data_IF_850098127394
#
_entry.id   IF_850098127394
#
_cell.length_a   1.000
_cell.length_b   1.000
_cell.length_c   1.000
_cell.angle_alpha   90.00
_cell.angle_beta   90.00
_cell.angle_gamma   90.00
#
_symmetry.space_group_name_H-M   'P 1'
#
loop_
_entity.id
_entity.type
_entity.pdbx_description
1 polymer ?
#
# COMPACT_ATOMS: atom_id res chain seq x y z
N UNK A 1 72.56 -11.92 56.17
CA UNK A 1 71.05 -12.46 56.76
C UNK A 1 69.91 -11.99 56.74
N UNK A 2 69.06 -12.43 56.06
CA UNK A 2 67.71 -12.78 56.43
C UNK A 2 66.69 -11.09 56.80
N UNK A 3 65.99 -10.72 56.07
CA UNK A 3 64.61 -11.05 55.00
C UNK A 3 63.65 -10.96 56.02
N UNK A 4 62.21 -10.09 55.49
CA UNK A 4 61.32 -9.89 55.96
C UNK A 4 60.27 -8.42 56.55
N UNK A 5 59.47 -7.75 56.69
CA UNK A 5 58.48 -7.85 55.86
C UNK A 5 57.48 -6.41 56.09
N UNK A 6 56.18 -6.35 56.24
CA UNK A 6 55.11 -5.29 56.60
C UNK A 6 54.95 -3.92 56.33
N UNK A 7 54.63 -3.02 55.60
CA UNK A 7 53.07 -3.16 55.44
C UNK A 7 52.43 -2.50 56.45
N UNK A 8 51.93 -1.17 56.01
CA UNK A 8 50.31 -0.66 56.15
C UNK A 8 50.06 0.92 55.74
N UNK A 9 49.36 0.99 54.43
CA UNK A 9 48.25 0.98 54.49
C UNK A 9 47.74 2.67 54.17
N UNK A 10 47.64 3.35 52.67
CA UNK A 10 47.31 4.96 53.29
C UNK A 10 46.10 4.48 51.93
N UNK A 11 45.01 4.65 52.41
CA UNK A 11 44.02 4.38 51.94
C UNK A 11 42.95 5.97 51.45
N UNK A 12 42.97 6.30 50.83
CA UNK A 12 42.42 7.57 50.76
C UNK A 12 40.82 7.09 50.22
N UNK A 13 39.86 7.66 51.35
CA UNK A 13 38.65 7.21 51.22
C UNK A 13 37.94 8.27 49.97
N UNK A 14 37.93 7.88 48.96
CA UNK A 14 36.97 8.44 48.11
C UNK A 14 36.14 8.59 48.61
N UNK A 15 35.09 9.54 49.40
CA UNK A 15 33.48 9.51 49.42
C UNK A 15 32.96 10.26 48.37
N UNK A 16 32.85 8.91 47.37
CA UNK A 16 31.46 9.23 46.23
C UNK A 16 30.46 10.10 46.92
N UNK A 17 30.44 11.46 46.98
CA UNK A 17 29.11 12.05 47.24
C UNK A 17 28.28 11.90 46.14
N UNK A 18 27.27 10.70 45.65
CA UNK A 18 26.46 10.84 45.13
C UNK A 18 25.55 11.85 45.64
N UNK A 19 25.46 12.80 44.90
CA UNK A 19 24.78 14.14 45.17
C UNK A 19 23.36 14.04 44.38
N UNK A 20 22.66 13.31 45.13
CA UNK A 20 21.22 13.03 44.79
C UNK A 20 21.00 14.99 44.58
N UNK A 21 20.66 15.22 43.29
CA UNK A 21 19.80 16.50 42.79
C UNK A 21 18.47 16.30 43.48
N UNK A 22 17.86 17.54 43.80
CA UNK A 22 16.52 17.83 44.07
C UNK A 22 15.89 17.72 42.88
N UNK A 23 14.65 16.87 42.80
CA UNK A 23 14.37 17.06 41.49
C UNK A 23 13.47 18.05 41.48
N UNK A 24 14.02 18.53 39.78
CA UNK A 24 13.21 19.93 39.44
C UNK A 24 12.19 19.69 38.54
N UNK A 25 11.28 20.60 39.11
CA UNK A 25 9.76 20.91 38.55
C UNK A 25 9.84 21.43 37.02
N UNK A 26 9.34 20.65 35.75
CA UNK A 26 8.77 21.06 34.41
C UNK A 26 7.74 21.78 34.48
N UNK A 27 7.72 22.64 33.44
CA UNK A 27 6.76 23.89 33.81
C UNK A 27 5.48 23.39 32.33
N UNK A 28 5.95 22.70 31.19
CA UNK A 28 5.08 21.76 30.80
C UNK A 28 5.73 20.82 30.39
N UNK A 29 4.31 19.53 30.42
CA UNK A 29 4.55 18.18 30.24
C UNK A 29 3.59 18.07 29.44
N UNK A 30 4.26 16.49 29.02
CA UNK A 30 3.21 15.98 27.55
C UNK A 30 3.40 14.72 28.11
N UNK A 31 2.01 14.14 28.24
CA UNK A 31 1.80 12.53 28.61
C UNK A 31 1.05 11.85 27.61
N UNK A 32 1.55 10.61 27.56
CA UNK A 32 0.90 9.73 26.56
C UNK A 32 -0.13 9.18 27.52
N UNK A 33 0.56 8.55 28.38
CA UNK A 33 -0.25 7.55 29.61
C UNK A 33 -1.71 8.27 30.18
N UNK A 34 -2.75 7.55 30.60
CA UNK A 34 -3.50 7.54 31.63
C UNK A 34 -3.26 8.10 33.18
N UNK A 35 -2.20 8.68 33.09
CA UNK A 35 -1.24 8.69 35.07
C UNK A 35 -0.45 9.44 34.45
N UNK A 36 -0.08 10.31 35.23
CA UNK A 36 1.25 11.54 34.95
C UNK A 36 2.09 10.54 36.13
N UNK A 37 2.85 10.56 35.79
CA UNK A 37 4.37 10.19 36.65
C UNK A 37 5.29 11.13 37.19
N UNK A 38 6.13 10.52 38.21
CA UNK A 38 6.96 11.45 38.52
C UNK A 38 8.02 11.75 37.28
N UNK A 39 8.34 10.96 36.41
CA UNK A 39 9.53 11.26 35.48
C UNK A 39 9.08 11.81 34.60
N UNK A 40 7.78 11.93 34.34
CA UNK A 40 6.93 12.81 33.54
C UNK A 40 7.01 14.15 33.52
N UNK A 41 6.81 14.58 35.56
CA UNK A 41 6.53 15.77 36.18
C UNK A 41 8.32 16.25 36.46
N UNK A 42 9.30 15.63 36.82
CA UNK A 42 10.38 16.59 36.99
C UNK A 42 11.40 15.78 36.58
N UNK A 43 12.49 16.45 36.30
CA UNK A 43 13.65 16.42 35.89
C UNK A 43 14.88 15.26 36.90
N UNK A 44 15.15 14.36 37.24
CA UNK A 44 16.43 13.82 37.76
C UNK A 44 14.61 13.21 39.11
N UNK A 45 13.93 12.33 38.07
CA UNK A 45 12.87 11.61 39.33
C UNK A 45 13.44 11.04 40.48
N UNK A 46 14.60 10.07 39.75
CA UNK A 46 15.49 9.13 40.70
C UNK A 46 14.92 7.35 40.78
N UNK A 47 14.83 7.07 41.96
CA UNK A 47 14.07 5.62 42.41
C UNK A 47 12.63 5.60 42.12
N UNK A 48 12.12 6.97 42.45
CA UNK A 48 10.21 7.22 42.30
C UNK A 48 10.27 7.56 41.01
N UNK A 49 10.59 7.61 40.07
CA UNK A 49 10.04 7.69 38.39
C UNK A 49 9.13 7.05 38.14
N UNK A 50 8.91 5.88 38.09
CA UNK A 50 7.49 5.24 37.79
C UNK A 50 6.43 5.47 39.01
N UNK A 51 6.69 6.47 39.75
CA UNK A 51 5.67 6.18 40.35
C UNK A 51 4.55 7.86 40.22
N UNK A 52 3.69 6.98 40.53
CA UNK A 52 1.94 7.48 39.99
C UNK A 52 1.61 8.79 40.49
N UNK A 53 1.39 9.99 40.15
CA UNK A 53 1.08 11.41 40.82
C UNK A 53 -0.56 11.75 40.87
N UNK A 54 -0.97 11.72 39.56
CA UNK A 54 -2.35 12.60 39.18
C UNK A 54 -2.57 11.57 37.74
N UNK A 55 -4.65 11.40 37.82
CA UNK A 55 -4.52 11.08 36.14
C UNK A 55 -4.53 12.15 35.64
N UNK A 56 -4.10 11.56 34.22
CA UNK A 56 -3.88 12.42 33.50
C UNK A 56 -5.34 13.19 33.24
N UNK A 57 -5.16 14.33 31.79
CA UNK A 57 -6.55 14.80 31.12
C UNK A 57 -6.97 13.55 30.18
N UNK A 58 -8.44 13.93 29.29
CA UNK A 58 -8.50 13.47 28.25
C UNK A 58 -7.43 13.78 27.39
N UNK A 59 -7.80 12.60 26.32
CA UNK A 59 -6.69 12.50 25.19
C UNK A 59 -6.88 13.90 24.52
N UNK A 60 -5.89 14.46 23.89
CA UNK A 60 -5.86 15.80 23.38
C UNK A 60 -6.17 17.26 23.47
N UNK A 61 -6.28 17.06 25.11
CA UNK A 61 -6.71 18.11 25.83
C UNK A 61 -5.44 18.78 26.76
N UNK A 62 -5.17 19.91 27.77
CA UNK A 62 -4.30 19.99 28.17
C UNK A 62 -5.49 20.31 29.89
N UNK A 63 -4.67 20.40 31.09
CA UNK A 63 -5.34 20.47 31.96
C UNK A 63 -3.66 21.62 32.70
N UNK A 64 -4.58 21.86 33.82
CA UNK A 64 -3.57 22.63 34.60
C UNK A 64 -3.57 22.23 35.95
N UNK A 65 -2.34 22.23 36.82
CA UNK A 65 -2.12 21.87 38.08
C UNK A 65 -1.28 22.59 39.07
N UNK A 66 -2.35 22.83 39.82
CA UNK A 66 -1.04 23.83 40.60
C UNK A 66 -0.18 23.39 41.52
N UNK A 67 1.24 23.85 41.82
CA UNK A 67 1.95 23.69 42.38
C UNK A 67 1.58 22.99 44.09
N UNK A 68 0.45 23.27 44.82
CA UNK A 68 -0.09 23.14 46.10
C UNK A 68 -0.88 21.77 46.07
N UNK A 69 -1.03 21.58 44.84
CA UNK A 69 -1.49 20.14 44.23
C UNK A 69 -0.58 18.79 44.17
N UNK A 70 0.09 19.53 43.72
CA UNK A 70 1.42 18.97 43.42
C UNK A 70 2.29 18.60 44.79
N UNK A 71 2.61 19.53 45.74
CA UNK A 71 3.35 19.25 46.84
C UNK A 71 2.41 18.55 47.74
N UNK A 72 1.17 18.14 47.86
CA UNK A 72 -0.14 17.64 48.91
C UNK A 72 0.37 16.12 48.06
N UNK A 73 0.49 16.15 46.82
CA UNK A 73 0.72 14.76 46.38
C UNK A 73 1.92 13.90 46.38
N UNK A 74 3.13 14.60 46.37
CA UNK A 74 4.43 14.37 47.49
C UNK A 74 4.68 14.39 48.26
N UNK A 75 3.71 14.91 48.90
CA UNK A 75 3.80 14.44 50.66
C UNK A 75 3.20 13.16 50.87
N UNK A 76 2.46 12.76 50.28
CA UNK A 76 1.94 11.17 50.55
C UNK A 76 2.89 10.21 49.62
N UNK A 77 3.68 10.43 48.94
CA UNK A 77 4.72 9.26 48.48
C UNK A 77 6.19 9.71 49.11
N UNK A 78 6.18 10.94 50.46
CA UNK A 78 7.69 10.88 51.28
C UNK A 78 8.52 12.05 50.58
N UNK A 79 8.29 12.46 49.64
CA UNK A 79 9.06 13.27 48.83
C UNK A 79 8.88 14.92 49.47
N UNK A 80 10.09 15.41 50.16
CA UNK A 80 9.15 16.32 51.09
C UNK A 80 10.28 17.68 50.50
N UNK A 81 11.13 17.49 49.23
CA UNK A 81 11.91 18.50 48.53
C UNK A 81 11.99 17.93 47.41
N UNK A 82 11.90 19.25 46.59
CA UNK A 82 12.14 19.43 45.00
C UNK A 82 11.82 20.88 44.93
N UNK A 83 12.97 21.14 43.35
CA UNK A 83 12.96 22.67 43.43
C UNK A 83 11.67 22.92 42.08
N UNK A 84 11.21 24.51 42.42
CA UNK A 84 9.90 24.79 41.81
C UNK A 84 9.77 25.52 40.52
N UNK A 85 11.55 26.13 40.87
CA UNK A 85 11.98 27.30 39.83
C UNK A 85 10.69 28.53 40.02
N UNK A 86 10.15 28.24 41.03
CA UNK A 86 8.85 29.81 40.78
C UNK A 86 7.94 29.88 40.24
N UNK A 87 7.47 28.14 39.51
CA UNK A 87 6.43 27.97 38.86
C UNK A 87 5.00 27.94 39.96
N UNK A 88 4.15 28.44 39.12
CA UNK A 88 2.76 28.15 40.35
C UNK A 88 1.92 27.15 39.56
N UNK A 89 1.66 27.12 38.52
CA UNK A 89 0.87 25.80 37.90
C UNK A 89 1.79 24.87 37.18
N UNK A 90 1.76 23.81 37.08
CA UNK A 90 2.33 23.20 35.62
C UNK A 90 1.09 22.43 34.77
N UNK A 91 1.93 22.96 33.31
CA UNK A 91 0.22 22.59 32.46
C UNK A 91 0.97 21.25 31.63
N UNK A 92 -0.24 20.30 31.97
CA UNK A 92 -0.08 19.07 31.45
C UNK A 92 -0.78 18.90 30.31
N UNK A 93 -0.23 18.51 29.23
CA UNK A 93 -0.76 17.88 27.81
C UNK A 93 -0.97 16.20 27.80
N UNK A 94 -1.72 16.33 26.98
CA UNK A 94 -2.28 14.27 26.84
C UNK A 94 -2.45 14.14 25.47
N UNK A 95 -1.05 13.85 24.57
CA UNK A 95 -0.88 13.70 23.44
C UNK A 95 -2.18 12.53 22.83
N UNK A 96 -2.49 12.60 21.43
CA UNK A 96 -3.60 12.36 20.69
C UNK A 96 -3.09 11.64 20.02
N UNK A 97 -4.00 10.70 19.64
CA UNK A 97 -4.12 10.08 18.15
C UNK A 97 -5.14 10.47 17.43
N UNK A 98 -5.18 11.24 15.94
CA UNK A 98 -6.42 11.35 15.65
C UNK A 98 -7.23 10.29 14.65
N UNK A 99 -8.30 9.91 14.86
CA UNK A 99 -8.96 9.12 14.34
C UNK A 99 -10.21 9.64 12.98
N UNK A 100 -9.65 9.35 12.15
CA UNK A 100 -10.43 10.15 11.37
C UNK A 100 -11.54 9.10 10.01
N UNK A 101 -11.92 9.93 8.86
CA UNK A 101 -12.77 8.27 8.35
C UNK A 101 -11.82 7.57 7.70
N UNK A 102 -10.29 7.88 7.25
CA UNK A 102 -9.46 7.68 6.61
C UNK A 102 -9.17 6.27 7.85
N UNK A 103 -8.58 6.54 8.78
CA UNK A 103 -8.29 5.15 9.57
C UNK A 103 -9.18 3.97 10.04
N UNK A 104 -10.64 4.73 9.77
CA UNK A 104 -11.53 4.04 10.12
C UNK A 104 -11.64 2.70 8.74
N UNK A 105 -11.28 3.59 7.61
CA UNK A 105 -11.70 3.25 6.22
C UNK A 105 -10.30 1.42 5.84
N UNK A 106 -9.56 2.03 6.55
CA UNK A 106 -8.16 1.28 6.77
C UNK A 106 -8.60 -0.20 7.41
N UNK A 107 -8.99 -0.05 8.29
CA UNK A 107 -9.45 -0.88 9.85
C UNK A 107 -10.38 -1.63 8.73
N UNK A 108 -11.15 -1.73 8.13
CA UNK A 108 -12.34 -2.05 7.66
C UNK A 108 -11.92 -2.43 6.90
N UNK A 109 -10.99 -2.70 5.83
CA UNK A 109 -10.38 -2.97 4.74
C UNK A 109 -9.32 -4.12 5.45
N UNK A 110 -8.35 -3.83 6.14
CA UNK A 110 -7.62 -5.16 6.85
C UNK A 110 -9.00 -6.18 7.39
N UNK A 111 -9.84 -5.70 7.62
CA UNK A 111 -10.54 -7.24 8.07
C UNK A 111 -11.35 -7.84 7.09
N UNK A 112 -11.89 -6.99 6.03
CA UNK A 112 -11.78 -7.47 4.71
C UNK A 112 -11.12 -8.10 3.27
N UNK A 113 -9.70 -7.97 4.14
CA UNK A 113 -8.74 -8.45 3.28
C UNK A 113 -8.32 -10.01 4.05
N UNK A 114 -8.38 -9.64 5.48
CA UNK A 114 -8.42 -10.99 6.12
C UNK A 114 -9.44 -12.23 5.76
N UNK A 115 -10.71 -11.45 6.05
CA UNK A 115 -11.65 -12.69 4.85
C UNK A 115 -11.81 -12.80 3.91
N UNK A 116 -10.49 -12.67 2.92
CA UNK A 116 -10.73 -12.59 1.37
C UNK A 116 -11.34 -11.91 0.60
N UNK A 117 -12.10 -11.26 1.23
CA UNK A 117 -13.81 -10.19 0.22
C UNK A 117 -12.78 -8.89 -0.51
N UNK A 118 -11.61 -8.23 0.13
CA UNK A 118 -10.97 -7.27 -0.53
C UNK A 118 -9.81 -8.23 -1.19
N UNK A 119 -9.53 -7.94 -2.25
CA UNK A 119 -8.75 -9.04 -2.66
C UNK A 119 -7.01 -8.30 -3.18
N UNK A 120 -6.06 -8.50 -3.88
CA UNK A 120 -4.52 -8.16 -4.42
C UNK A 120 -4.90 -7.44 -5.40
N UNK A 121 -4.71 -6.27 -5.16
CA UNK A 121 -4.87 -4.91 -6.27
C UNK A 121 -6.16 -4.10 -6.34
N UNK A 122 -6.81 -4.54 -5.38
CA UNK A 122 -8.45 -4.21 -5.15
C UNK A 122 -8.01 -3.14 -3.68
N UNK A 123 -9.10 -1.45 -4.25
CA UNK A 123 -8.89 -0.67 -3.21
C UNK A 123 -10.56 -0.53 -2.88
N UNK A 124 -10.39 0.48 -1.41
CA UNK A 124 -11.44 0.11 -1.13
C UNK A 124 -12.12 1.81 -1.13
N UNK A 125 -13.34 2.22 -1.47
CA UNK A 125 -13.76 3.39 -1.45
C UNK A 125 -15.05 3.03 -0.05
N UNK A 126 -15.36 4.10 0.46
CA UNK A 126 -16.08 3.86 1.81
C UNK A 126 -16.79 5.15 2.03
N UNK A 127 -17.90 4.88 1.99
CA UNK A 127 -19.24 5.92 2.25
C UNK A 127 -19.94 5.84 3.18
N UNK A 128 -19.59 6.67 4.22
CA UNK A 128 -20.39 6.93 5.55
C UNK A 128 -21.67 7.28 5.49
N UNK A 129 -22.86 7.09 6.29
CA UNK A 129 -24.06 7.43 6.34
C UNK A 129 -24.37 8.58 6.99
N UNK A 130 -23.39 9.17 8.01
CA UNK A 130 -23.14 10.06 8.41
C UNK A 130 -21.60 10.51 8.80
N UNK A 131 -21.39 11.81 8.32
CA UNK A 131 -19.90 12.05 8.54
C UNK A 131 -19.19 11.81 9.55
N UNK A 132 -18.02 11.31 9.57
CA UNK A 132 -17.53 10.86 11.01
C UNK A 132 -16.51 12.24 11.29
N UNK A 133 -17.02 12.95 12.24
CA UNK A 133 -15.93 14.25 12.87
C UNK A 133 -14.82 13.29 13.03
N UNK A 134 -13.65 14.13 13.13
CA UNK A 134 -12.35 13.24 13.83
C UNK A 134 -12.24 13.42 15.38
N UNK A 135 -12.02 12.33 15.62
CA UNK A 135 -12.20 12.09 17.03
C UNK A 135 -10.71 12.02 17.70
N UNK A 136 -10.42 12.24 18.68
CA UNK A 136 -9.13 12.70 19.87
C UNK A 136 -8.94 10.95 20.56
N UNK A 137 -8.14 10.45 19.95
CA UNK A 137 -8.10 9.01 20.81
C UNK A 137 -6.50 8.96 21.67
N UNK A 138 -6.31 8.20 22.97
CA UNK A 138 -5.66 8.04 23.41
C UNK A 138 -4.14 7.37 21.83
N UNK A 139 -2.77 8.42 22.78
CA UNK A 139 -1.89 8.05 21.57
C UNK A 139 -0.76 6.93 21.94
N UNK A 140 -2.06 5.66 21.33
CA UNK A 140 -1.21 4.22 21.48
C UNK A 140 -0.94 3.47 20.34
N UNK A 141 -0.47 2.39 20.16
CA UNK A 141 0.24 1.86 19.07
C UNK A 141 -1.01 1.34 18.13
N UNK A 142 -2.12 1.12 18.73
CA UNK A 142 -3.28 0.94 18.04
C UNK A 142 -4.96 1.69 18.70
N UNK A 143 -4.58 2.97 18.28
CA UNK A 143 -5.74 4.40 18.66
C UNK A 143 -7.06 3.63 18.43
N UNK A 144 -7.68 3.10 17.23
CA UNK A 144 -8.70 2.19 17.23
C UNK A 144 -8.83 0.65 16.90
N UNK A 145 -9.76 -0.31 17.40
CA UNK A 145 -9.79 -1.59 17.58
C UNK A 145 -10.83 -2.01 17.07
N UNK A 146 -11.08 -2.16 15.52
CA UNK A 146 -12.42 -2.98 14.87
C UNK A 146 -13.11 -4.27 16.00
N UNK A 147 -14.27 -3.96 16.46
CA UNK A 147 -14.92 -5.16 17.26
C UNK A 147 -15.66 -5.36 16.34
N UNK A 148 -16.59 -4.66 15.26
CA UNK A 148 -17.60 -6.18 14.57
C UNK A 148 -17.68 -5.28 13.40
N UNK A 149 -17.71 -6.62 12.28
CA UNK A 149 -17.78 -5.64 11.12
C UNK A 149 -19.15 -6.42 10.40
N UNK A 150 -20.18 -6.03 9.80
CA UNK A 150 -21.72 -6.82 8.80
C UNK A 150 -21.15 -5.98 7.64
N UNK A 151 -20.72 -7.02 6.91
CA UNK A 151 -20.94 -6.20 5.41
C UNK A 151 -21.83 -7.16 4.09
N UNK A 152 -22.73 -6.33 3.57
CA UNK A 152 -23.74 -6.72 2.52
C UNK A 152 -23.29 -7.04 1.12
N UNK A 153 -22.60 -7.61 0.73
CA UNK A 153 -21.90 -7.66 -0.86
C UNK A 153 -22.85 -7.31 -2.08
N UNK A 154 -24.41 -7.28 -1.98
CA UNK A 154 -25.17 -7.06 -2.86
C UNK A 154 -25.52 -5.92 -3.31
N UNK A 155 -25.10 -4.82 -2.17
CA UNK A 155 -25.67 -3.24 -2.33
C UNK A 155 -24.16 -2.88 -1.36
N UNK A 156 -23.90 -3.33 -1.40
CA UNK A 156 -22.13 -2.78 -0.57
C UNK A 156 -22.97 -2.20 0.74
N UNK A 157 -23.42 -2.54 1.51
CA UNK A 157 -24.05 -1.48 2.52
C UNK A 157 -23.13 -2.60 3.92
N UNK A 158 -22.52 -1.89 4.61
CA UNK A 158 -22.00 -2.11 6.42
C UNK A 158 -22.51 -1.29 7.24
N UNK A 159 -21.92 -1.60 8.09
CA UNK A 159 -22.38 -1.36 10.00
C UNK A 159 -21.08 -2.09 10.52
N UNK A 160 -20.31 -1.20 10.98
CA UNK A 160 -19.17 -1.05 11.62
C UNK A 160 -19.23 -0.75 13.70
N UNK A 161 -18.55 -0.93 14.54
CA UNK A 161 -18.28 -1.18 15.48
C UNK A 161 -16.56 -0.81 15.96
N UNK A 162 -16.67 0.13 16.92
CA UNK A 162 -15.32 0.35 16.99
C UNK A 162 -14.56 0.53 18.21
N UNK A 163 -13.75 0.10 19.37
CA UNK A 163 -13.72 0.71 20.09
C UNK A 163 -12.43 1.72 20.36
N UNK A 164 -12.70 2.82 20.80
CA UNK A 164 -11.57 4.02 20.40
C UNK A 164 -10.64 4.16 21.80
N UNK A 165 -9.34 3.81 22.21
CA UNK A 165 -8.30 4.35 23.41
C UNK A 165 -8.86 5.45 23.79
N UNK A 166 -9.18 5.57 24.90
CA UNK A 166 -9.65 6.82 25.77
C UNK A 166 -10.95 7.30 25.47
N UNK A 167 -11.46 6.44 25.02
CA UNK A 167 -13.25 6.75 24.72
C UNK A 167 -13.96 5.77 25.57
N UNK A 168 -14.62 6.10 26.39
CA UNK A 168 -15.74 4.90 27.13
C UNK A 168 -16.53 3.98 26.39
N UNK A 169 -17.36 4.89 25.30
CA UNK A 169 -18.44 4.92 24.21
C UNK A 169 -17.97 4.20 22.99
N UNK A 170 -18.36 3.37 22.79
CA UNK A 170 -18.08 2.64 20.74
C UNK A 170 -18.73 3.03 20.13
N UNK A 171 -17.91 3.80 18.66
CA UNK A 171 -18.11 4.22 17.74
C UNK A 171 -18.99 3.39 17.19
N UNK A 172 -20.15 3.53 16.65
CA UNK A 172 -21.15 2.52 15.73
C UNK A 172 -20.99 3.70 14.68
N UNK A 173 -20.81 3.11 13.40
CA UNK A 173 -20.65 3.82 12.08
C UNK A 173 -21.56 2.65 11.18
N UNK A 174 -22.25 3.10 9.61
CA UNK A 174 -22.61 2.59 8.76
C UNK A 174 -22.41 3.35 7.70
N UNK A 175 -23.19 2.89 6.12
CA UNK A 175 -22.82 3.50 5.13
C UNK A 175 -22.33 2.28 3.92
N UNK A 176 -21.76 2.63 2.84
CA UNK A 176 -21.52 1.75 1.59
C UNK A 176 -20.57 1.79 1.61
N UNK A 177 -20.04 0.13 0.74
CA UNK A 177 -18.70 0.10 0.49
C UNK A 177 -18.89 -0.22 -0.79
N UNK A 178 -17.78 0.32 -1.81
CA UNK A 178 -17.58 0.15 -3.11
C UNK A 178 -16.34 -0.11 -3.15
N UNK A 179 -15.85 -1.41 -3.98
CA UNK A 179 -14.83 -1.94 -4.25
C UNK A 179 -14.32 -1.83 -5.26
N UNK A 180 -12.87 -1.53 -5.46
CA UNK A 180 -12.32 -0.43 -6.42
C UNK A 180 -11.04 -1.47 -7.13
N UNK A 181 -11.11 -2.12 -8.63
CA UNK A 181 -10.07 -2.45 -8.93
C UNK A 181 -9.29 -1.50 -10.13
N UNK A 182 -8.05 -1.67 -9.96
CA UNK A 182 -6.90 -0.97 -11.19
C UNK A 182 -7.53 -1.33 -12.39
N UNK A 183 -8.39 -0.99 -13.41
CA UNK A 183 -8.33 -1.37 -14.92
C UNK A 183 -7.72 -0.55 -15.66
N UNK A 184 -6.92 -1.23 -16.98
CA UNK A 184 -6.26 -0.24 -17.95
C UNK A 184 -7.62 0.50 -19.01
N UNK A 185 -6.82 1.83 -19.04
CA UNK A 185 -7.85 2.71 -19.74
C UNK A 185 -6.63 3.42 -20.68
N UNK A 186 -6.95 3.89 -21.94
CA UNK A 186 -6.54 4.30 -22.97
C UNK A 186 -6.40 6.25 -22.45
N UNK A 187 -5.24 6.31 -23.03
CA UNK A 187 -4.99 8.10 -22.42
C UNK A 187 -4.91 9.00 -23.88
N UNK A 188 -4.82 8.57 -24.50
CA UNK A 188 -4.88 9.01 -26.10
C UNK A 188 -6.20 8.27 -26.94
N UNK A 189 -6.50 9.44 -28.09
CA UNK A 189 -7.16 8.52 -29.40
C UNK A 189 -6.53 8.01 -29.92
N UNK A 190 -6.70 6.52 -30.47
CA UNK A 190 -5.25 5.54 -31.02
C UNK A 190 -6.13 4.74 -32.38
N UNK A 191 -6.33 4.55 -33.38
CA UNK A 191 -6.34 4.20 -34.55
C UNK A 191 -6.35 2.59 -34.32
N UNK A 192 -7.01 2.14 -35.08
CA UNK A 192 -6.84 0.52 -35.32
C UNK A 192 -5.31 -0.19 -35.34
N UNK A 193 -5.32 -0.83 -35.09
CA UNK A 193 -3.72 -2.10 -35.59
C UNK A 193 -2.69 -1.67 -34.94
N UNK A 194 -3.03 0.08 -33.59
CA UNK A 194 -2.03 0.37 -32.90
C UNK A 194 -1.27 -0.52 -31.72
N UNK A 195 -0.08 -0.67 -31.97
CA UNK A 195 0.99 -1.51 -30.64
C UNK A 195 0.51 -0.33 -29.49
N UNK A 196 0.00 -1.09 -28.46
CA UNK A 196 -0.04 -0.34 -27.34
C UNK A 196 0.94 -0.71 -26.63
N UNK A 197 1.61 0.47 -26.06
CA UNK A 197 2.80 0.43 -24.71
C UNK A 197 2.28 1.35 -24.07
N UNK A 198 3.38 1.12 -22.85
CA UNK A 198 2.46 1.78 -21.60
C UNK A 198 2.38 2.97 -21.43
N UNK A 199 2.80 3.55 -22.18
CA UNK A 199 2.83 5.04 -22.48
C UNK A 199 1.40 5.34 -22.65
N UNK A 200 0.72 4.37 -23.47
CA UNK A 200 -1.19 4.64 -23.97
C UNK A 200 -1.96 4.04 -23.29
N UNK A 201 -1.41 3.49 -21.82
CA UNK A 201 -2.15 3.20 -20.76
C UNK A 201 -2.37 3.36 -19.51
N UNK A 202 -3.02 3.91 -18.61
CA UNK A 202 -3.34 4.52 -17.50
C UNK A 202 -4.22 3.58 -16.49
N UNK A 203 -3.82 3.06 -15.49
CA UNK A 203 -4.80 2.27 -14.45
C UNK A 203 -5.33 3.48 -13.82
N UNK A 204 -6.45 2.76 -13.73
CA UNK A 204 -8.03 3.84 -13.15
C UNK A 204 -8.76 2.69 -12.13
N UNK A 205 -8.97 3.67 -11.29
CA UNK A 205 -9.99 2.57 -10.54
C UNK A 205 -11.13 2.60 -11.19
N UNK A 206 -12.20 1.29 -10.95
CA UNK A 206 -13.24 1.30 -11.47
C UNK A 206 -13.76 0.54 -10.35
N UNK A 207 -14.90 0.41 -10.42
CA UNK A 207 -16.37 -0.60 -9.20
C UNK A 207 -15.85 -1.82 -10.12
N UNK A 208 -15.67 -2.94 -8.86
CA UNK A 208 -15.79 -4.32 -8.96
C UNK A 208 -17.26 -4.85 -10.19
N UNK A 209 -18.11 -4.34 -9.09
CA UNK A 209 -19.32 -5.00 -9.61
C UNK A 209 -18.89 -4.75 -11.53
N UNK A 210 -18.85 -3.37 -12.04
CA UNK A 210 -18.86 -3.01 -13.76
C UNK A 210 -17.84 -4.05 -14.26
N UNK A 211 -16.63 -4.42 -13.51
CA UNK A 211 -15.79 -5.21 -14.49
C UNK A 211 -16.20 -6.19 -14.35
N UNK A 212 -16.89 -6.95 -13.31
CA UNK A 212 -17.14 -8.55 -13.20
C UNK A 212 -18.54 -8.63 -14.24
N UNK A 213 -19.08 -7.30 -14.93
CA UNK A 213 -20.21 -7.59 -15.91
C UNK A 213 -19.79 -7.21 -17.53
N UNK A 214 -18.37 -6.70 -17.49
CA UNK A 214 -17.66 -6.34 -18.63
C UNK A 214 -16.73 -7.38 -19.05
N UNK A 215 -15.91 -7.74 -17.97
CA UNK A 215 -14.61 -8.26 -17.99
C UNK A 215 -13.41 -7.12 -18.06
N UNK A 216 -11.87 -7.40 -17.41
CA UNK A 216 -11.00 -6.47 -17.02
C UNK A 216 -9.95 -7.34 -17.84
N UNK A 217 -8.94 -6.28 -18.11
CA UNK A 217 -7.96 -6.66 -18.53
C UNK A 217 -6.68 -6.53 -17.90
N UNK A 218 -5.75 -7.56 -17.88
CA UNK A 218 -4.55 -6.91 -16.64
C UNK A 218 -3.58 -6.41 -17.20
N UNK A 219 -3.05 -5.59 -17.25
CA UNK A 219 -1.82 -4.43 -17.71
C UNK A 219 -1.25 -5.39 -18.89
N UNK A 220 -0.62 -6.83 -17.75
CA UNK A 220 0.33 -7.69 -18.89
C UNK A 220 -0.22 -8.25 -19.77
N UNK A 221 -1.95 -8.21 -19.76
CA UNK A 221 -2.60 -9.01 -21.35
C UNK A 221 -2.84 -7.72 -21.99
N UNK A 222 -2.51 -6.60 -21.89
CA UNK A 222 -2.75 -5.59 -23.22
C UNK A 222 -1.44 -5.02 -23.30
N UNK A 223 -0.13 -4.56 -23.23
CA UNK A 223 0.67 -4.33 -23.20
C UNK A 223 1.66 -4.95 -24.14
N UNK A 224 2.24 -4.36 -25.47
CA UNK A 224 2.51 -5.07 -26.73
C UNK A 224 1.40 -5.91 -27.38
N UNK A 225 0.21 -5.86 -27.35
CA UNK A 225 -0.90 -6.02 -28.22
C UNK A 225 -1.37 -4.94 -28.93
N UNK A 226 -1.85 -5.24 -29.78
CA UNK A 226 -1.93 -4.23 -31.05
C UNK A 226 -4.08 -3.82 -30.35
N UNK A 227 -4.44 -2.64 -31.05
CA UNK A 227 -5.63 -2.27 -31.17
C UNK A 227 -6.51 -3.23 -31.92
N UNK A 228 -7.96 -4.24 -31.81
CA UNK A 228 -8.89 -4.36 -32.53
C UNK A 228 -9.32 -3.21 -33.48
N UNK A 229 -9.83 -2.14 -32.70
CA UNK A 229 -10.68 -1.06 -33.60
C UNK A 229 -10.72 0.04 -33.17
N UNK A 230 -10.66 1.08 -33.63
CA UNK A 230 -9.86 2.72 -32.60
C UNK A 230 -10.84 2.81 -31.79
N UNK A 231 -9.84 3.22 -30.78
CA UNK A 231 -10.29 3.85 -29.54
C UNK A 231 -10.37 5.42 -29.11
N UNK A 232 -10.95 5.63 -27.97
CA UNK A 232 -10.82 6.81 -27.49
C UNK A 232 -10.18 7.48 -26.19
N UNK A 233 -9.72 8.07 -26.02
CA UNK A 233 -9.24 8.74 -24.64
C UNK A 233 -10.15 8.50 -23.56
N UNK A 234 -9.80 7.65 -22.24
CA UNK A 234 -10.71 7.86 -21.17
C UNK A 234 -11.47 6.52 -21.17
N UNK A 235 -11.35 5.47 -22.72
CA UNK A 235 -12.05 3.98 -22.77
C UNK A 235 -11.03 3.12 -22.03
N UNK A 236 -12.11 2.75 -21.30
CA UNK A 236 -11.23 0.94 -20.41
C UNK A 236 -10.96 -0.06 -21.44
N UNK A 237 -9.94 -0.66 -21.37
CA UNK A 237 -9.63 -1.89 -22.13
C UNK A 237 -10.07 -2.72 -21.70
N UNK A 238 -10.85 -3.67 -22.70
CA UNK A 238 -11.00 -5.34 -22.40
C UNK A 238 -10.04 -5.78 -23.11
N UNK A 239 -10.55 -7.32 -22.58
CA UNK A 239 -9.41 -8.67 -23.12
C UNK A 239 -9.98 -8.17 -24.94
N UNK A 240 -11.21 -8.32 -24.99
CA UNK A 240 -11.68 -8.59 -26.78
C UNK A 240 -11.36 -6.85 -27.40
N UNK A 241 -11.13 -6.04 -26.91
CA UNK A 241 -10.21 -5.10 -27.72
C UNK A 241 -9.36 -5.18 -28.22
N UNK A 242 -8.21 -5.90 -27.68
CA UNK A 242 -6.44 -5.94 -28.03
C UNK A 242 -6.57 -7.84 -28.72
N UNK A 243 -5.29 -7.45 -29.62
CA UNK A 243 -5.27 -8.85 -30.11
C UNK A 243 -3.33 -8.70 -30.71
N UNK A 244 -3.05 -10.44 -30.53
CA UNK A 244 -1.75 -10.59 -30.84
C UNK A 244 -1.21 -9.75 -32.20
N UNK A 245 -0.42 -8.83 -32.18
CA UNK A 245 -0.05 -7.56 -33.50
C UNK A 245 0.41 -8.59 -34.71
N UNK A 246 -0.36 -7.86 -35.85
CA UNK A 246 0.33 -8.86 -36.95
C UNK A 246 1.72 -8.31 -37.44
N UNK A 247 2.48 -9.19 -37.51
CA UNK A 247 4.00 -9.31 -37.99
C UNK A 247 4.46 -8.82 -39.41
N UNK A 248 3.50 -9.86 -40.12
CA UNK A 248 3.29 -9.52 -41.68
C UNK A 248 1.75 -8.64 -42.20
N UNK A 249 1.63 -8.21 -42.83
CA UNK A 249 0.53 -7.39 -43.53
C UNK A 249 0.25 -8.09 -44.74
N UNK A 250 -1.02 -7.94 -45.36
CA UNK A 250 -0.99 -8.63 -46.77
C UNK A 250 -0.38 -7.43 -47.70
N UNK A 251 -0.03 -8.22 -48.73
CA UNK A 251 1.23 -7.19 -49.96
C UNK A 251 2.47 -7.19 -49.43
N UNK A 252 2.93 -7.38 -48.42
CA UNK A 252 3.98 -7.39 -47.86
C UNK A 252 5.09 -8.11 -48.59
N UNK A 253 6.23 -7.42 -48.98
CA UNK A 253 7.01 -8.18 -49.58
C UNK A 253 8.18 -8.79 -48.18
N UNK A 254 8.10 -10.53 -48.66
CA UNK A 254 8.85 -11.19 -47.23
C UNK A 254 9.37 -12.46 -48.06
N UNK A 255 10.22 -12.56 -46.90
CA UNK A 255 11.93 -13.70 -47.11
C UNK A 255 11.16 -14.99 -47.05
N UNK A 256 11.47 -15.85 -47.82
CA UNK A 256 10.55 -17.52 -47.29
C UNK A 256 11.69 -17.77 -47.23
N UNK A 257 12.04 -18.48 -46.09
CA UNK A 257 12.88 -19.58 -45.93
C UNK A 257 12.66 -20.94 -46.23
N UNK A 258 13.20 -21.80 -46.81
CA UNK A 258 13.06 -23.15 -46.28
C UNK A 258 14.24 -23.98 -45.75
N UNK A 259 14.47 -24.50 -44.49
CA UNK A 259 15.08 -25.22 -44.04
C UNK A 259 15.18 -26.87 -44.01
N UNK A 260 16.19 -27.78 -43.98
CA UNK A 260 16.15 -28.91 -44.33
C UNK A 260 17.76 -29.22 -44.04
N UNK A 261 18.24 -30.03 -42.66
CA UNK A 261 19.19 -30.62 -42.16
C UNK A 261 20.53 -29.09 -42.24
N UNK A 262 21.68 -29.42 -43.09
CA UNK A 262 22.25 -28.39 -43.48
C UNK A 262 22.15 -27.40 -44.19
N UNK A 263 20.65 -27.84 -45.15
CA UNK A 263 20.36 -27.03 -46.08
C UNK A 263 19.81 -26.11 -46.08
N UNK A 264 19.77 -24.13 -46.30
CA UNK A 264 18.95 -23.36 -46.14
C UNK A 264 18.82 -22.40 -47.79
N UNK A 265 17.17 -22.57 -48.15
CA UNK A 265 17.15 -21.70 -49.43
C UNK A 265 16.23 -20.43 -49.03
N UNK A 266 16.65 -19.57 -49.57
CA UNK A 266 15.97 -18.21 -49.15
C UNK A 266 15.59 -17.87 -50.96
N UNK A 267 13.97 -17.22 -50.77
CA UNK A 267 13.13 -16.65 -51.92
C UNK A 267 12.17 -15.38 -51.25
N UNK A 268 12.51 -14.75 -52.55
CA UNK A 268 11.50 -13.64 -52.49
C UNK A 268 10.19 -13.81 -52.56
N UNK A 269 9.38 -13.35 -51.90
CA UNK A 269 8.00 -13.97 -51.77
C UNK A 269 7.03 -12.45 -51.28
N UNK A 270 5.91 -12.41 -51.65
CA UNK A 270 4.58 -11.36 -51.10
C UNK A 270 3.50 -11.95 -50.46
N UNK A 271 3.36 -11.58 -49.24
CA UNK A 271 2.11 -11.97 -48.36
C UNK A 271 1.02 -11.85 -49.00
N UNK A 272 0.20 -12.96 -48.75
CA UNK A 272 -1.52 -12.89 -49.45
C UNK A 272 -2.41 -12.68 -48.27
N UNK A 273 -2.26 -12.88 -46.84
CA UNK A 273 -2.41 -12.84 -45.95
C UNK A 273 -1.78 -12.25 -44.53
N UNK A 274 -2.67 -11.34 -43.84
CA UNK A 274 -1.79 -10.86 -42.68
C UNK A 274 -1.99 -12.31 -41.79
N UNK A 275 -0.91 -12.33 -40.83
CA UNK A 275 -0.28 -12.94 -39.69
C UNK A 275 0.32 -11.93 -38.48
N UNK A 276 0.25 -12.82 -37.45
CA UNK A 276 1.03 -12.57 -36.47
C UNK A 276 2.38 -13.64 -36.33
N UNK A 277 3.35 -13.16 -35.70
CA UNK A 277 4.41 -14.20 -35.28
C UNK A 277 4.15 -15.41 -34.77
N UNK A 278 4.41 -16.56 -35.69
CA UNK A 278 4.23 -18.04 -35.50
C UNK A 278 2.99 -18.44 -35.37
N UNK A 279 2.28 -17.72 -36.26
CA UNK A 279 1.33 -17.88 -37.25
C UNK A 279 1.17 -18.14 -38.58
N UNK A 280 0.38 -19.37 -39.33
CA UNK A 280 0.45 -19.36 -40.70
C UNK A 280 -0.06 -18.24 -41.46
N UNK A 281 0.61 -18.33 -42.55
CA UNK A 281 0.53 -17.00 -43.56
C UNK A 281 0.61 -17.63 -44.77
N UNK A 282 -0.30 -16.89 -45.87
CA UNK A 282 -0.05 -17.23 -47.68
C UNK A 282 0.67 -16.96 -48.18
N UNK A 283 1.68 -17.26 -49.12
CA UNK A 283 2.53 -16.23 -49.15
C UNK A 283 2.99 -16.50 -50.64
N UNK A 284 3.04 -15.75 -51.78
CA UNK A 284 3.11 -15.88 -53.47
C UNK A 284 4.59 -16.03 -53.36
N UNK A 285 5.52 -16.86 -54.07
CA UNK A 285 6.87 -17.39 -54.68
C UNK A 285 6.76 -16.05 -55.97
N UNK A 286 7.39 -15.03 -55.80
CA UNK A 286 7.35 -14.20 -56.82
C UNK A 286 8.57 -14.91 -57.87
N UNK A 287 9.13 -15.72 -57.88
CA UNK A 287 9.95 -16.67 -58.76
C UNK A 287 8.83 -17.38 -59.72
N UNK A 288 8.36 -18.38 -59.28
CA UNK A 288 7.35 -19.40 -59.47
C UNK A 288 5.89 -19.14 -59.57
N UNK A 289 5.81 -17.99 -59.57
CA UNK A 289 4.23 -17.84 -58.80
C UNK A 289 3.66 -18.53 -58.26
N UNK A 290 3.64 -19.42 -57.48
CA UNK A 290 2.83 -20.10 -56.75
C UNK A 290 2.81 -20.17 -55.37
N UNK A 291 1.46 -19.86 -54.82
CA UNK A 291 1.09 -19.55 -53.79
C UNK A 291 1.67 -20.61 -52.17
N UNK A 292 2.39 -20.09 -51.35
CA UNK A 292 2.29 -21.79 -50.60
C UNK A 292 2.54 -21.28 -49.19
N UNK A 293 1.97 -21.91 -48.32
CA UNK A 293 1.84 -22.03 -46.45
C UNK A 293 3.04 -21.91 -46.25
N UNK A 294 3.20 -20.59 -45.50
CA UNK A 294 4.72 -20.81 -44.48
C UNK A 294 4.15 -20.01 -43.14
N UNK A 295 5.07 -20.14 -41.95
CA UNK A 295 4.89 -19.71 -40.58
C UNK A 295 5.18 -18.22 -40.64
N UNK A 296 5.45 -17.65 -40.09
CA UNK A 296 6.31 -15.97 -39.87
C UNK A 296 6.91 -16.24 -38.51
N UNK A 297 8.17 -16.33 -38.84
CA UNK A 297 9.23 -16.40 -37.66
C UNK A 297 9.66 -14.58 -37.24
N UNK A 298 9.44 -13.49 -38.25
CA UNK A 298 9.78 -12.36 -37.78
C UNK A 298 9.50 -11.62 -38.57
N UNK A 299 9.28 -10.18 -38.32
CA UNK A 299 8.97 -9.30 -39.36
C UNK A 299 9.58 -9.20 -41.03
N UNK A 300 8.84 -9.93 -41.75
CA UNK A 300 9.26 -10.01 -43.35
C UNK A 300 9.90 -10.90 -43.36
N UNK A 301 10.19 -12.08 -42.37
CA UNK A 301 10.57 -13.50 -42.57
C UNK A 301 9.55 -14.29 -42.51
N UNK A 302 9.57 -15.42 -43.49
CA UNK A 302 8.33 -16.55 -42.99
C UNK A 302 9.47 -17.43 -43.52
N UNK A 303 8.45 -18.75 -42.59
CA UNK A 303 9.73 -20.09 -42.66
C UNK A 303 8.79 -21.21 -43.17
N UNK A 304 8.95 -22.16 -44.27
CA UNK A 304 8.17 -23.24 -44.80
C UNK A 304 8.17 -24.73 -43.92
N UNK A 305 7.59 -25.22 -43.43
CA UNK A 305 7.84 -26.23 -42.68
C UNK A 305 7.62 -27.29 -43.76
N UNK A 306 8.80 -28.69 -43.71
CA UNK A 306 9.06 -29.89 -44.11
C UNK A 306 7.77 -30.77 -44.42
N UNK A 307 6.15 -30.48 -43.99
CA UNK A 307 5.54 -31.07 -43.89
C UNK A 307 4.95 -31.13 -45.47
N UNK A 308 4.70 -32.30 -46.06
CA UNK A 308 4.04 -32.47 -47.26
C UNK A 308 2.87 -31.56 -47.57
N UNK A 309 3.14 -30.83 -48.38
CA UNK A 309 2.01 -29.97 -49.43
C UNK A 309 0.59 -31.23 -49.77
N UNK A 310 -0.07 -30.73 -49.00
CA UNK A 310 -1.33 -31.20 -49.60
C UNK A 310 -1.70 -30.64 -50.92
N UNK A 311 -1.63 -30.80 -52.06
CA UNK A 311 -1.63 -29.92 -53.10
C UNK A 311 -3.35 -30.18 -53.13
N UNK A 312 -4.28 -29.14 -52.37
CA UNK A 312 -5.60 -29.55 -53.14
C UNK A 312 -5.86 -29.67 -55.14
N UNK A 313 -6.22 -30.96 -55.12
CA UNK A 313 -6.39 -31.25 -56.48
C UNK A 313 -7.74 -29.76 -57.01
N UNK A 314 -7.24 -29.83 -58.26
CA UNK A 314 -8.49 -29.20 -59.35
C UNK A 314 -9.77 -29.69 -59.49
#
# INVERSE_FOLDING_TARGET
MILRSALALLTTALLANVAWAAPTLRADITVTAPVVTMADMFDDAGELAETALFRAPKPGTSGNVPVKDITAALARIGVLQFEAEGLVNVRVTRSAAIIDEAALTELIAADLRTRGILGTGMTLDTLFATPVAAIKAEAVAQPAKLLSLRYLPGNGAFSARFAIAGVDQTLDVSGTIELMIEAPHITANLPAGTLLSPENIAMRPVPVRFVESVGVARLEDVVGKSLVRQSREGMMLRPTDVTTPLVVSKNDSVTIYFRKGPMTLTVKGQAITSAAAGSPVQVLNLMSKRVISATVIAPGAVEVGSDPLAIAGL
#
